data_IF_071209336836
#
_entry.id   IF_071209336836
#
_cell.length_a   1.000
_cell.length_b   1.000
_cell.length_c   1.000
_cell.angle_alpha   90.00
_cell.angle_beta   90.00
_cell.angle_gamma   90.00
#
_symmetry.space_group_name_H-M   'P 1'
#
loop_
_entity.id
_entity.type
_entity.pdbx_description
1 polymer ?
#
# COMPACT_ATOMS: atom_id res chain seq x y z
N UNK A 1 -16.44 49.26 -19.15
CA UNK A 1 -15.97 48.28 -19.83
C UNK A 1 -14.90 47.50 -18.61
N UNK A 2 -15.29 46.51 -17.99
CA UNK A 2 -14.43 45.46 -16.85
C UNK A 2 -14.02 44.17 -17.53
N UNK A 3 -13.05 44.44 -17.34
CA UNK A 3 -12.17 43.11 -17.72
C UNK A 3 -11.98 42.30 -16.74
N UNK A 4 -12.68 41.16 -16.11
CA UNK A 4 -12.51 40.77 -15.23
C UNK A 4 -11.33 39.27 -15.55
N UNK A 5 -10.54 38.99 -14.64
CA UNK A 5 -9.75 38.25 -14.80
C UNK A 5 -9.98 36.87 -15.26
N UNK A 6 -10.41 35.89 -16.12
CA UNK A 6 -10.56 34.72 -16.25
C UNK A 6 -8.60 34.18 -15.71
N UNK A 7 -8.98 34.21 -14.37
CA UNK A 7 -8.21 32.88 -13.90
C UNK A 7 -8.08 31.87 -14.10
N UNK A 8 -8.02 31.15 -15.01
CA UNK A 8 -7.69 29.62 -15.15
C UNK A 8 -6.85 28.88 -14.74
N UNK A 9 -6.73 28.65 -13.38
CA UNK A 9 -6.05 27.31 -13.00
C UNK A 9 -6.57 26.23 -13.65
N UNK A 10 -6.53 26.21 -14.50
CA UNK A 10 -6.29 24.42 -15.26
C UNK A 10 -5.02 23.16 -14.34
N UNK A 11 -5.71 23.34 -12.75
CA UNK A 11 -4.82 22.22 -12.46
C UNK A 11 -5.21 21.12 -13.16
N UNK A 12 -3.33 20.92 -13.74
CA UNK A 12 -3.24 19.35 -14.56
C UNK A 12 -3.69 18.61 -13.20
N UNK A 13 -4.67 18.20 -12.97
CA UNK A 13 -4.76 16.95 -12.01
C UNK A 13 -3.95 15.98 -12.63
N UNK A 14 -3.16 15.61 -12.09
CA UNK A 14 -2.02 14.00 -12.47
C UNK A 14 -3.67 13.28 -11.99
N UNK A 15 -3.59 12.41 -13.59
CA UNK A 15 -4.73 11.13 -12.96
C UNK A 15 -4.43 10.08 -11.94
N UNK A 16 -3.20 10.29 -11.72
CA UNK A 16 -2.79 8.90 -11.29
C UNK A 16 -2.20 9.16 -9.51
N UNK A 17 -2.12 10.46 -8.88
CA UNK A 17 -1.68 11.04 -7.99
C UNK A 17 -2.75 11.51 -7.09
N UNK A 18 -2.73 11.02 -5.62
CA UNK A 18 -3.24 10.82 -4.58
C UNK A 18 -3.73 12.34 -4.32
N UNK A 19 -4.17 13.56 -4.58
CA UNK A 19 -3.92 14.86 -3.88
C UNK A 19 -4.63 15.89 -2.74
N UNK A 20 -5.81 15.18 -3.04
CA UNK A 20 -6.97 15.16 -2.12
C UNK A 20 -6.57 15.45 -0.68
N UNK A 21 -6.44 16.93 -0.39
CA UNK A 21 -5.63 16.79 1.24
C UNK A 21 -6.19 15.90 2.30
N UNK A 22 -7.20 16.20 2.29
CA UNK A 22 -7.92 14.85 3.32
C UNK A 22 -7.50 13.63 3.68
N UNK A 23 -7.67 12.98 2.14
CA UNK A 23 -6.95 11.51 1.91
C UNK A 23 -5.86 11.60 1.82
N UNK A 24 -4.76 12.42 1.82
CA UNK A 24 -3.63 12.14 1.65
C UNK A 24 -2.74 12.40 3.24
N UNK A 25 -3.29 13.10 4.09
CA UNK A 25 -2.81 13.49 5.61
C UNK A 25 -3.64 11.61 6.11
N UNK A 26 -4.74 11.78 5.99
CA UNK A 26 -5.34 10.33 6.84
C UNK A 26 -3.98 9.13 5.90
N UNK A 27 -3.90 8.97 4.77
CA UNK A 27 -3.26 7.96 4.33
C UNK A 27 -1.75 7.77 4.37
N UNK A 28 -1.43 9.12 4.70
CA UNK A 28 0.16 8.98 5.06
C UNK A 28 0.67 9.15 6.51
N UNK A 29 -0.50 9.03 7.39
CA UNK A 29 -0.55 9.09 8.78
C UNK A 29 -0.55 7.76 9.47
N UNK A 30 -1.29 6.99 8.34
CA UNK A 30 -2.18 5.08 8.36
C UNK A 30 -1.21 4.99 7.91
N UNK A 31 -0.03 4.72 6.99
CA UNK A 31 1.33 4.29 6.19
C UNK A 31 2.29 4.82 7.04
N UNK A 32 2.21 5.92 7.99
CA UNK A 32 3.63 6.04 9.49
C UNK A 32 3.28 5.15 10.49
N UNK A 33 2.07 4.52 10.80
CA UNK A 33 2.12 4.07 11.48
C UNK A 33 2.03 2.16 11.26
N UNK A 34 1.43 2.11 10.03
CA UNK A 34 2.27 0.90 9.45
C UNK A 34 3.61 0.40 9.18
N UNK A 35 4.21 1.22 8.57
CA UNK A 35 5.89 1.20 8.43
C UNK A 35 6.35 0.99 10.19
N UNK A 36 5.96 1.44 10.65
CA UNK A 36 6.31 1.38 12.19
C UNK A 36 6.26 0.00 12.64
N UNK A 37 5.18 -0.58 12.15
CA UNK A 37 4.26 -1.97 12.64
C UNK A 37 5.61 -3.47 11.92
N UNK A 38 5.52 -2.64 10.61
CA UNK A 38 6.13 -3.95 10.11
C UNK A 38 7.39 -4.03 10.48
N UNK A 39 8.88 -2.74 10.45
CA UNK A 39 9.73 -2.77 11.18
C UNK A 39 9.83 -3.58 12.26
N UNK A 40 8.96 -3.40 13.31
CA UNK A 40 8.84 -3.80 14.44
C UNK A 40 8.56 -5.27 14.36
N UNK A 41 7.82 -5.92 13.55
CA UNK A 41 7.43 -7.52 13.23
C UNK A 41 8.53 -8.04 12.34
N UNK A 42 9.19 -7.56 12.01
CA UNK A 42 10.40 -8.39 10.87
C UNK A 42 10.68 -9.37 11.34
N UNK A 43 10.99 -10.83 11.39
CA UNK A 43 12.29 -11.77 12.01
C UNK A 43 13.55 -11.75 11.16
N UNK A 44 14.55 -12.04 12.36
CA UNK A 44 15.48 -12.56 12.54
C UNK A 44 16.24 -13.17 11.53
N UNK A 45 17.24 -12.97 10.05
CA UNK A 45 17.56 -13.75 9.33
C UNK A 45 17.75 -15.09 9.67
N UNK A 46 17.54 -16.44 8.55
CA UNK A 46 17.13 -17.53 9.42
C UNK A 46 16.09 -18.00 10.70
N UNK A 47 15.79 -17.54 10.38
CA UNK A 47 14.25 -17.85 11.70
C UNK A 47 13.91 -18.96 11.43
N UNK A 48 13.27 -19.42 12.42
CA UNK A 48 12.35 -20.95 11.98
C UNK A 48 11.17 -20.67 10.90
N UNK A 49 10.86 -21.41 10.42
CA UNK A 49 9.54 -21.50 9.36
C UNK A 49 8.77 -21.02 10.06
N UNK A 50 7.93 -21.32 11.54
CA UNK A 50 6.97 -20.88 12.07
C UNK A 50 6.87 -19.48 12.27
N UNK A 51 8.14 -19.03 12.68
CA UNK A 51 8.28 -17.47 12.99
C UNK A 51 8.37 -16.88 12.19
N UNK A 52 8.63 -17.19 10.55
CA UNK A 52 9.15 -16.62 9.36
C UNK A 52 7.22 -16.18 8.60
N UNK A 53 6.81 -17.48 9.12
CA UNK A 53 5.13 -17.70 8.63
C UNK A 53 4.34 -16.35 10.07
N UNK A 54 4.58 -16.25 10.98
CA UNK A 54 4.07 -15.72 11.84
C UNK A 54 4.55 -13.85 11.82
N UNK A 55 5.58 -13.72 11.36
CA UNK A 55 6.02 -12.28 10.93
C UNK A 55 5.51 -11.83 9.57
N UNK A 56 5.14 -12.55 8.65
CA UNK A 56 4.75 -12.15 7.61
C UNK A 56 3.26 -12.18 8.02
N UNK A 57 2.37 -12.93 8.55
CA UNK A 57 0.94 -12.16 8.62
C UNK A 57 0.69 -11.25 10.05
N UNK A 58 1.76 -11.04 10.33
CA UNK A 58 1.49 -9.73 11.76
C UNK A 58 2.26 -8.61 11.49
N UNK A 59 2.88 -9.11 9.98
CA UNK A 59 3.04 -7.00 9.10
C UNK A 59 2.04 -7.57 8.10
N UNK A 60 1.21 -8.17 8.01
CA UNK A 60 0.12 -8.12 6.50
C UNK A 60 -1.13 -7.72 7.72
N UNK A 61 -1.30 -8.01 8.96
CA UNK A 61 -1.97 -7.34 9.06
C UNK A 61 -1.81 -5.99 9.89
N UNK A 62 -0.51 -5.54 9.52
CA UNK A 62 -0.34 -4.23 9.70
C UNK A 62 -1.04 -3.05 8.40
N UNK A 63 -0.91 -3.79 7.35
CA UNK A 63 -1.08 -3.54 6.03
C UNK A 63 -2.69 -3.64 5.82
N UNK A 64 -3.03 -4.46 6.71
CA UNK A 64 -4.58 -4.38 6.45
C UNK A 64 -5.14 -3.47 7.51
N UNK A 65 -5.26 -3.08 8.24
CA UNK A 65 -5.30 -2.05 9.12
C UNK A 65 -5.00 -0.83 8.64
N UNK A 66 -3.94 -0.17 7.98
CA UNK A 66 -3.33 0.76 7.17
C UNK A 66 -4.99 0.90 5.84
N UNK A 67 -4.79 -0.63 5.24
CA UNK A 67 -5.86 -0.48 4.06
C UNK A 67 -7.30 0.47 4.75
N UNK A 68 -7.77 -0.42 5.69
CA UNK A 68 -8.96 -0.11 6.54
C UNK A 68 -9.04 1.13 6.74
N UNK A 69 -8.58 2.03 7.52
CA UNK A 69 -8.12 3.39 8.10
C UNK A 69 -8.57 4.44 7.14
N UNK A 70 -7.82 3.75 6.00
CA UNK A 70 -8.31 4.76 4.53
C UNK A 70 -9.29 4.79 3.91
N UNK A 71 -9.98 3.21 3.81
CA UNK A 71 -11.21 3.12 3.58
C UNK A 71 -12.38 3.66 4.62
N UNK A 72 -12.07 3.79 5.81
CA UNK A 72 -13.25 4.43 6.11
C UNK A 72 -13.28 6.29 6.11
N UNK A 73 -12.49 6.74 5.34
CA UNK A 73 -12.72 7.98 5.00
C UNK A 73 -14.11 7.50 4.59
N UNK A 74 -14.91 9.02 4.18
CA UNK A 74 -16.27 9.45 4.04
C UNK A 74 -16.03 8.91 2.61
N UNK A 75 -17.17 7.86 2.28
CA UNK A 75 -17.23 7.14 1.09
C UNK A 75 -17.48 8.22 -0.36
N UNK A 76 -18.19 9.45 0.21
CA UNK A 76 -18.16 10.74 -1.29
C UNK A 76 -16.44 10.89 -1.60
N UNK A 77 -15.62 11.00 -0.44
CA UNK A 77 -14.56 11.63 -0.49
C UNK A 77 -13.68 10.49 -1.56
N UNK A 78 -13.64 9.37 -0.98
CA UNK A 78 -13.33 7.84 -2.01
C UNK A 78 -13.86 7.81 -3.05
N UNK A 79 -15.27 7.97 -3.51
CA UNK A 79 -15.79 7.61 -4.59
C UNK A 79 -14.85 8.37 -5.97
N UNK A 80 -14.86 9.64 -5.45
CA UNK A 80 -14.49 10.61 -6.74
C UNK A 80 -13.15 10.24 -6.82
N UNK A 81 -12.46 9.40 -5.84
CA UNK A 81 -11.07 10.04 -5.86
C UNK A 81 -10.19 8.39 -6.14
N UNK A 82 -10.58 8.11 -8.03
CA UNK A 82 -9.89 7.11 -8.06
C UNK A 82 -8.27 6.30 -8.13
N UNK A 83 -7.59 7.06 -7.95
CA UNK A 83 -5.81 6.56 -7.74
C UNK A 83 -6.19 6.22 -6.43
N UNK A 84 -6.91 7.03 -5.11
CA UNK A 84 -7.18 6.50 -3.56
C UNK A 84 -7.84 4.67 -4.02
N UNK A 85 -8.65 4.80 -4.59
CA UNK A 85 -8.97 2.93 -4.72
C UNK A 85 -8.24 1.98 -5.72
N UNK A 86 -7.31 2.38 -6.79
CA UNK A 86 -6.37 1.65 -7.01
C UNK A 86 -5.42 1.49 -6.09
N UNK A 87 -4.95 2.36 -5.62
CA UNK A 87 -3.58 2.01 -4.54
C UNK A 87 -4.24 1.43 -3.55
N UNK A 88 -5.39 1.49 -2.75
CA UNK A 88 -6.03 0.52 -1.69
C UNK A 88 -6.09 -1.03 -2.40
N UNK A 89 -6.40 -1.31 -3.61
CA UNK A 89 -6.46 -2.43 -4.33
C UNK A 89 -5.19 -3.42 -4.76
N UNK A 90 -4.32 -1.90 -4.63
CA UNK A 90 -2.56 -2.50 -4.69
C UNK A 90 -2.28 -3.42 -3.48
N UNK A 91 -2.53 -2.57 -2.43
CA UNK A 91 -2.02 -3.11 -1.00
C UNK A 91 -2.69 -4.24 -1.23
N UNK A 92 -3.99 -4.55 -1.16
CA UNK A 92 -4.84 -5.43 -0.30
C UNK A 92 -4.18 -6.95 -1.25
N UNK A 93 -3.75 -6.37 -2.79
CA UNK A 93 -3.38 -7.60 -3.93
C UNK A 93 -2.08 -8.13 -3.27
N UNK A 94 -1.24 -7.46 -2.73
CA UNK A 94 0.08 -7.27 -1.91
C UNK A 94 -0.06 -7.90 -1.13
N UNK A 95 -1.18 -8.12 0.00
CA UNK A 95 -1.44 -8.80 1.48
C UNK A 95 -2.01 -10.64 0.71
N UNK A 96 -2.89 -10.42 -0.41
CA UNK A 96 -3.47 -12.08 -0.53
C UNK A 96 -2.06 -12.90 -1.00
N UNK A 97 -1.32 -11.86 -1.93
CA UNK A 97 -0.21 -12.43 -2.33
C UNK A 97 0.53 -13.12 -1.78
N UNK A 98 0.85 -12.64 -0.70
CA UNK A 98 2.11 -12.66 1.00
C UNK A 98 1.38 -13.31 1.50
N UNK A 99 0.29 -13.93 1.49
CA UNK A 99 -0.58 -14.70 2.57
C UNK A 99 -0.77 -15.97 1.79
N UNK A 100 -0.66 -16.03 1.06
CA UNK A 100 -0.73 -17.38 -0.37
C UNK A 100 1.16 -18.20 0.03
N UNK A 101 1.92 -16.91 -0.40
CA UNK A 101 3.55 -17.20 -0.03
C UNK A 101 3.57 -18.20 1.63
N UNK A 102 2.99 -16.88 2.88
CA UNK A 102 3.02 -17.61 4.05
C UNK A 102 2.40 -19.26 3.95
N UNK A 103 1.49 -19.20 3.53
CA UNK A 103 0.66 -20.44 4.03
C UNK A 103 1.40 -21.89 3.01
N UNK A 104 2.36 -21.13 1.63
CA UNK A 104 2.71 -22.37 1.12
C UNK A 104 3.87 -22.56 1.79
N UNK A 105 4.76 -21.41 2.18
CA UNK A 105 6.14 -22.10 3.31
C UNK A 105 5.56 -22.83 4.50
N UNK A 106 4.61 -22.46 5.02
CA UNK A 106 3.95 -23.22 6.56
C UNK A 106 3.47 -24.84 5.69
N UNK A 107 2.97 -24.88 4.54
CA UNK A 107 2.87 -26.09 4.19
C UNK A 107 4.25 -27.00 3.90
N UNK A 108 5.25 -26.57 3.87
CA UNK A 108 6.47 -26.67 3.49
C UNK A 108 6.82 -26.80 1.97
N UNK A 109 5.89 -26.28 1.73
CA UNK A 109 5.89 -26.12 -0.19
C UNK A 109 7.33 -25.42 -0.49
N UNK A 110 7.75 -25.72 -1.50
CA UNK A 110 8.85 -24.61 -2.50
C UNK A 110 8.35 -23.27 -2.76
N UNK A 111 8.52 -22.43 -1.17
CA UNK A 111 7.62 -21.25 -2.01
C UNK A 111 8.46 -20.28 -2.45
N UNK A 112 7.91 -19.70 -3.66
CA UNK A 112 8.95 -18.61 -4.07
C UNK A 112 8.27 -16.78 -4.02
N UNK A 113 8.60 -16.44 -3.48
CA UNK A 113 7.73 -15.20 -2.88
C UNK A 113 8.20 -14.15 -4.39
N UNK A 114 6.98 -13.47 -5.44
CA UNK A 114 7.64 -12.76 -6.40
C UNK A 114 6.83 -11.58 -6.14
N UNK A 115 6.72 -10.39 -6.43
CA UNK A 115 6.16 -9.10 -6.00
C UNK A 115 5.56 -8.89 -7.47
N UNK A 116 3.75 -9.23 -6.99
CA UNK A 116 3.02 -8.87 -8.36
C UNK A 116 3.01 -8.17 -9.54
N UNK A 117 3.03 -7.77 -10.76
CA UNK A 117 2.98 -6.94 -12.04
C UNK A 117 1.18 -7.10 -11.99
N UNK A 118 1.14 -5.63 -12.06
CA UNK A 118 -0.18 -5.07 -12.28
C UNK A 118 -0.01 -3.69 -13.67
N UNK A 119 -0.63 -3.93 -14.65
CA UNK A 119 -0.61 -3.03 -16.05
C UNK A 119 0.92 -3.02 -16.53
N UNK A 120 1.79 -4.11 -16.22
CA UNK A 120 3.19 -4.02 -16.92
C UNK A 120 4.30 -3.68 -15.76
N UNK A 121 4.18 -3.30 -14.87
CA UNK A 121 5.03 -2.40 -13.74
C UNK A 121 4.53 -3.44 -12.20
N UNK A 122 5.99 -3.47 -11.27
CA UNK A 122 5.51 -4.01 -9.93
C UNK A 122 4.54 -3.35 -9.35
N UNK A 123 3.88 -4.14 -8.96
CA UNK A 123 2.89 -3.55 -7.84
C UNK A 123 3.76 -2.39 -6.59
N UNK A 124 4.72 -2.67 -6.33
CA UNK A 124 5.69 -1.64 -5.48
C UNK A 124 6.02 -0.40 -5.81
N UNK A 125 6.52 -0.04 -7.22
CA UNK A 125 6.71 0.86 -7.91
C UNK A 125 5.10 1.82 -8.26
N UNK A 126 3.99 1.28 -8.76
CA UNK A 126 2.89 1.83 -8.84
C UNK A 126 2.35 2.08 -7.43
N UNK A 127 2.58 1.35 -6.41
CA UNK A 127 2.23 1.83 -5.02
C UNK A 127 2.85 2.82 -4.53
N UNK A 128 4.36 3.26 -4.74
CA UNK A 128 5.26 4.50 -4.38
C UNK A 128 4.73 5.59 -5.72
N UNK A 129 3.95 5.02 -6.56
CA UNK A 129 4.23 6.76 -7.51
C UNK A 129 2.90 7.18 -7.30
N UNK A 130 2.15 7.78 -6.28
CA UNK A 130 1.36 8.24 -6.26
C UNK A 130 0.69 9.42 -5.54
N UNK A 131 2.46 9.91 -5.31
CA UNK A 131 2.47 10.80 -4.96
C UNK A 131 2.60 11.21 -3.06
N UNK A 132 2.28 10.47 -2.29
CA UNK A 132 2.33 10.37 -0.94
C UNK A 132 3.69 9.99 -0.88
N UNK A 133 3.82 10.23 0.62
CA UNK A 133 5.14 9.99 1.64
C UNK A 133 4.89 8.40 2.06
N UNK A 134 4.72 7.43 1.42
CA UNK A 134 4.35 5.99 1.95
C UNK A 134 4.99 5.11 0.88
N UNK A 135 6.34 4.77 0.86
CA UNK A 135 7.17 4.27 0.61
C UNK A 135 6.78 2.46 0.95
N UNK A 136 6.72 1.60 -0.06
CA UNK A 136 6.52 0.15 0.37
C UNK A 136 8.04 -0.29 1.03
N UNK A 137 8.03 -0.91 2.46
CA UNK A 137 8.43 -0.94 3.05
C UNK A 137 9.28 -2.45 2.23
N UNK A 138 11.12 -2.57 2.23
CA UNK A 138 11.42 -3.40 1.50
C UNK A 138 11.27 -4.75 2.19
N UNK A 139 10.76 -4.78 3.36
CA UNK A 139 10.44 -6.26 4.42
C UNK A 139 9.30 -6.70 3.90
N UNK A 140 8.45 -6.23 2.86
CA UNK A 140 7.00 -6.98 2.21
C UNK A 140 7.21 -7.24 0.95
N UNK A 141 8.56 -6.75 0.90
CA UNK A 141 8.61 -7.24 -1.18
C UNK A 141 9.78 -8.53 -1.51
N UNK A 142 11.06 -8.04 -0.01
CA UNK A 142 11.94 -9.37 -0.12
C UNK A 142 11.86 -10.24 0.82
N UNK A 143 10.82 -11.28 0.70
CA UNK A 143 10.61 -12.38 1.45
C UNK A 143 11.18 -13.53 0.97
N UNK A 144 12.32 -13.98 1.89
CA UNK A 144 13.26 -15.29 1.85
C UNK A 144 12.95 -16.23 2.40
#
# INVERSE_FOLDING_TARGET
MSCAGLWTYANHDRPTLIDNPPVSEVAEDACATMRTAVAAKAAPPGAPVDTRVRSIRERNAALTAMVARVRDLDPALLSEDRPTRAWLADWEHLVEVRERYAADLAAGRGAHFVVPTADGEPLAVRMNSVGLICEVPAQLVDLQ
#
